data_IF_274069967313
#
_entry.id   IF_274069967313
#
_cell.length_a   1.000
_cell.length_b   1.000
_cell.length_c   1.000
_cell.angle_alpha   90.00
_cell.angle_beta   90.00
_cell.angle_gamma   90.00
#
_symmetry.space_group_name_H-M   'P 1'
#
loop_
_entity.id
_entity.type
_entity.pdbx_description
1 polymer ?
#
# COMPACT_ATOMS: atom_id res chain seq x y z
N UNK A 1 12.85 0.48 4.69
CA UNK A 1 11.35 0.92 4.89
C UNK A 1 11.25 -0.53 5.16
N UNK A 2 10.47 -0.36 6.57
CA UNK A 2 10.32 -1.18 8.04
C UNK A 2 9.99 -2.27 7.29
N UNK A 3 10.16 -3.66 8.02
CA UNK A 3 9.54 -4.96 7.28
C UNK A 3 8.37 -5.29 7.49
N UNK A 4 7.15 -4.92 8.25
CA UNK A 4 5.82 -5.01 8.45
C UNK A 4 5.32 -3.97 7.43
N UNK A 5 5.75 -3.26 7.57
CA UNK A 5 4.91 -2.15 5.51
C UNK A 5 5.52 -2.96 4.56
N UNK A 6 6.78 -3.60 4.30
CA UNK A 6 7.06 -4.77 3.08
C UNK A 6 5.85 -5.71 2.85
N UNK A 7 5.76 -6.33 3.86
CA UNK A 7 5.06 -7.26 3.79
C UNK A 7 3.05 -7.15 4.15
N UNK A 8 2.98 -5.59 4.04
CA UNK A 8 1.71 -5.38 3.90
C UNK A 8 1.40 -5.28 2.82
N UNK A 9 2.56 -4.12 1.96
CA UNK A 9 2.39 -4.26 0.68
C UNK A 9 2.57 -5.42 -0.27
N UNK A 10 2.96 -6.57 0.03
CA UNK A 10 3.27 -7.52 -0.68
C UNK A 10 1.85 -8.39 -0.96
N UNK A 11 1.07 -8.50 0.48
CA UNK A 11 0.06 -9.09 0.75
C UNK A 11 -1.10 -7.96 0.05
N UNK A 12 -0.99 -7.29 0.01
CA UNK A 12 -2.04 -6.33 -0.93
C UNK A 12 -2.53 -6.50 -2.24
N UNK A 13 -0.90 -6.59 -2.66
CA UNK A 13 -0.55 -7.26 -4.07
C UNK A 13 -1.40 -8.64 -4.27
N UNK A 14 -0.80 -9.29 -3.20
CA UNK A 14 -1.40 -10.65 -3.44
C UNK A 14 -2.85 -10.77 -3.62
N UNK A 15 -3.65 -9.90 -2.87
CA UNK A 15 -5.00 -9.90 -2.49
C UNK A 15 -5.97 -9.58 -4.20
N UNK A 16 -4.82 -8.71 -4.57
CA UNK A 16 -5.68 -8.13 -5.84
C UNK A 16 -6.72 -7.55 -6.08
N UNK A 17 -7.86 -8.56 -6.84
CA UNK A 17 -8.84 -8.11 -7.26
C UNK A 17 -9.87 -7.64 -5.98
N UNK A 18 -9.62 -7.97 -4.55
CA UNK A 18 -10.27 -7.50 -3.48
C UNK A 18 -9.57 -6.11 -3.36
N UNK A 19 -8.49 -5.91 -3.83
CA UNK A 19 -8.33 -4.34 -3.41
C UNK A 19 -8.84 -3.74 -4.49
N UNK A 20 -9.04 -3.77 -5.84
CA UNK A 20 -9.21 -2.80 -6.81
C UNK A 20 -10.74 -2.91 -6.36
N UNK A 21 -11.89 -4.01 -5.46
CA UNK A 21 -12.99 -3.84 -5.40
C UNK A 21 -13.31 -2.37 -4.14
N UNK A 22 -11.92 -2.72 -3.14
CA UNK A 22 -12.53 -1.10 -2.20
C UNK A 22 -12.52 -0.20 -2.54
N UNK A 23 -11.48 0.06 -4.00
CA UNK A 23 -11.66 1.31 -4.04
C UNK A 23 -12.44 1.82 -5.81
N UNK A 24 -13.40 0.61 -6.36
CA UNK A 24 -13.69 1.37 -7.38
C UNK A 24 -15.64 1.24 -7.02
N UNK A 25 -15.77 1.02 -5.20
CA UNK A 25 -16.74 1.14 -4.89
C UNK A 25 -17.04 2.60 -4.81
N UNK A 26 -16.85 4.12 -5.33
CA UNK A 26 -17.84 5.17 -5.65
C UNK A 26 -19.06 5.19 -6.28
N UNK A 27 -19.93 3.86 -6.47
CA UNK A 27 -21.15 3.72 -6.75
C UNK A 27 -21.43 2.02 -6.38
N UNK A 28 -20.82 1.54 -5.59
CA UNK A 28 -21.13 0.23 -4.42
C UNK A 28 -20.44 0.22 -3.74
N UNK A 29 -21.06 0.04 -2.39
CA UNK A 29 -20.21 -0.38 -0.72
C UNK A 29 -19.70 -1.25 -1.22
N UNK A 30 -18.22 -1.72 -0.49
CA UNK A 30 -17.41 -2.22 0.25
C UNK A 30 -18.29 -3.60 0.44
N UNK A 31 -18.04 -4.94 0.50
CA UNK A 31 -18.63 -5.64 1.51
C UNK A 31 -18.58 -5.50 2.54
N UNK A 32 -19.98 -5.53 3.41
CA UNK A 32 -20.02 -5.45 4.86
C UNK A 32 -18.31 -6.24 5.36
N UNK A 33 -18.03 -7.42 5.08
CA UNK A 33 -16.93 -8.24 4.98
C UNK A 33 -15.64 -7.51 4.85
N UNK A 34 -15.05 -6.91 3.61
CA UNK A 34 -13.93 -6.18 3.28
C UNK A 34 -13.67 -4.87 3.61
N UNK A 35 -15.11 -4.09 4.38
CA UNK A 35 -14.53 -2.60 5.40
C UNK A 35 -13.68 -2.67 6.51
N UNK A 36 -13.83 -3.80 7.28
CA UNK A 36 -13.30 -3.71 8.37
C UNK A 36 -11.96 -4.34 8.28
N UNK A 37 -12.06 -5.04 7.39
CA UNK A 37 -10.51 -5.49 7.03
C UNK A 37 -9.50 -4.07 6.66
N UNK A 38 -10.05 -3.52 5.91
CA UNK A 38 -8.97 -2.46 4.98
C UNK A 38 -8.87 -1.37 6.50
N UNK A 39 -10.21 -1.51 7.42
CA UNK A 39 -9.81 -0.44 8.73
C UNK A 39 -8.64 -1.16 9.27
N UNK A 40 -8.18 -2.14 9.55
CA UNK A 40 -7.43 -2.46 10.60
C UNK A 40 -5.83 -3.14 9.65
N UNK A 41 -6.16 -3.15 8.64
CA UNK A 41 -4.78 -2.69 7.94
C UNK A 41 -4.29 -1.02 8.09
N UNK A 42 -5.34 -0.53 7.75
CA UNK A 42 -4.98 1.45 7.83
C UNK A 42 -4.69 1.62 9.28
N UNK A 43 -4.76 0.83 10.58
CA UNK A 43 -4.59 1.23 11.63
C UNK A 43 -3.08 0.41 11.91
N UNK A 44 -2.88 -0.49 11.26
CA UNK A 44 -1.59 -1.53 11.51
C UNK A 44 -0.75 -0.30 10.66
N UNK A 45 -0.72 -0.09 9.37
CA UNK A 45 -0.10 0.36 8.41
C UNK A 45 0.56 2.12 9.16
N UNK A 46 -0.76 2.96 9.72
CA UNK A 46 -0.14 4.12 10.51
C UNK A 46 0.55 3.49 11.59
N UNK A 47 0.33 2.85 12.34
CA UNK A 47 1.50 2.66 13.84
C UNK A 47 3.14 2.21 13.44
N UNK A 48 3.05 1.26 12.43
CA UNK A 48 4.50 0.79 11.34
C UNK A 48 4.87 2.05 10.61
N UNK A 49 4.28 3.03 10.21
CA UNK A 49 4.82 4.44 9.43
C UNK A 49 5.41 5.20 10.97
N UNK A 50 4.47 5.37 12.04
CA UNK A 50 4.94 6.54 13.09
C UNK A 50 6.11 5.44 13.39
N UNK A 51 6.36 4.19 13.30
CA UNK A 51 6.96 3.65 13.97
C UNK A 51 8.42 3.49 13.41
N UNK A 52 8.28 3.59 11.96
CA UNK A 52 9.54 3.73 11.18
C UNK A 52 9.90 5.19 11.04
N UNK A 53 9.63 6.22 11.09
CA UNK A 53 9.71 7.65 11.08
C UNK A 53 10.46 7.95 12.87
N UNK A 54 10.03 7.19 14.19
CA UNK A 54 10.91 7.65 14.90
C UNK A 54 11.93 6.50 15.53
N UNK A 55 12.10 5.39 14.66
CA UNK A 55 13.22 4.94 14.44
C UNK A 55 14.26 5.52 13.03
N UNK A 56 13.78 6.34 12.67
CA UNK A 56 14.78 7.17 11.30
C UNK A 56 15.07 5.90 10.18
N UNK A 57 13.70 4.88 10.55
CA UNK A 57 14.03 4.08 8.71
C UNK A 57 13.42 4.83 7.36
N UNK A 58 12.01 5.85 8.22
CA UNK A 58 11.34 6.55 6.79
C UNK A 58 11.85 8.31 6.77
N UNK A 59 11.20 8.83 6.21
CA UNK A 59 11.41 10.17 6.30
C UNK A 59 10.64 11.05 7.40
N UNK A 60 11.06 11.28 8.53
CA UNK A 60 9.94 12.18 8.99
C UNK A 60 9.67 13.28 9.11
N UNK A 61 10.44 13.90 7.69
CA UNK A 61 9.57 15.50 7.53
C UNK A 61 8.00 14.95 6.24
N UNK A 62 8.35 13.96 5.92
CA UNK A 62 6.72 13.62 5.51
C UNK A 62 5.79 13.21 6.23
N UNK A 63 4.47 13.54 6.78
CA UNK A 63 3.63 13.49 7.27
C UNK A 63 2.90 11.76 6.95
N UNK A 64 2.75 11.54 8.45
CA UNK A 64 2.57 9.66 8.13
C UNK A 64 1.40 9.42 7.46
N UNK A 65 0.31 10.40 7.25
CA UNK A 65 -1.02 10.08 6.30
C UNK A 65 -0.51 10.18 4.94
N UNK A 66 0.03 10.77 4.75
CA UNK A 66 0.78 11.23 3.53
C UNK A 66 1.28 9.85 2.84
N UNK A 67 2.49 8.84 3.84
CA UNK A 67 3.24 7.97 3.26
C UNK A 67 1.91 6.70 3.06
N UNK A 68 1.15 6.39 4.25
CA UNK A 68 -0.47 5.56 3.93
C UNK A 68 -0.87 5.95 3.13
N UNK A 69 -1.49 7.19 2.18
CA UNK A 69 -2.34 7.55 1.27
C UNK A 69 -1.53 6.69 -0.43
N UNK A 70 0.20 7.02 -0.07
CA UNK A 70 1.17 6.64 -1.05
C UNK A 70 1.00 4.99 -1.46
N UNK A 71 1.22 4.85 -0.26
CA UNK A 71 0.66 2.82 -0.16
C UNK A 71 0.08 2.36 -0.41
N UNK A 72 -1.40 3.18 -0.20
CA UNK A 72 -2.49 2.69 -1.20
C UNK A 72 -2.60 2.81 -2.49
N UNK A 73 -1.93 4.38 -2.86
CA UNK A 73 -2.06 4.59 -4.36
C UNK A 73 -1.04 3.76 -5.48
N UNK A 74 -0.43 3.57 -4.34
CA UNK A 74 1.03 2.45 -5.47
C UNK A 74 0.46 0.97 -5.71
N UNK A 75 -0.13 0.53 -4.69
CA UNK A 75 -0.40 -0.59 -4.41
C UNK A 75 -1.96 -0.72 -5.71
N UNK A 76 -2.68 0.26 -5.53
CA UNK A 76 -3.88 -0.02 -7.04
C UNK A 76 -2.82 0.38 -7.93
N UNK A 77 -2.14 1.39 -8.61
CA UNK A 77 -1.28 1.65 -9.52
C UNK A 77 -0.93 0.72 -10.43
N UNK A 78 -0.35 -0.39 -9.29
CA UNK A 78 0.27 -1.14 -9.56
C UNK A 78 -0.32 -2.67 -10.46
N UNK A 79 -1.46 -2.22 -9.42
CA UNK A 79 -2.79 -4.16 -9.83
C UNK A 79 -3.27 -3.73 -11.30
N UNK A 80 -3.51 -2.15 -11.49
CA UNK A 80 -3.90 -1.65 -12.56
C UNK A 80 -3.52 -1.34 -13.99
N UNK A 81 -2.08 -1.04 -13.55
CA UNK A 81 -0.94 -1.85 -14.84
C UNK A 81 -0.53 -3.09 -15.22
N UNK A 82 -1.02 -3.74 -14.18
CA UNK A 82 -1.53 -5.26 -14.35
C UNK A 82 -2.44 -5.80 -15.30
N UNK A 83 -3.48 -5.12 -14.91
CA UNK A 83 -4.77 -5.21 -15.78
C UNK A 83 -4.76 -4.93 -17.06
N UNK A 84 -4.10 -3.54 -17.29
CA UNK A 84 -3.74 -2.76 -18.96
C UNK A 84 -2.46 -3.52 -19.25
N UNK A 85 -2.10 -4.83 -19.10
CA UNK A 85 -0.70 -5.16 -20.11
C UNK A 85 0.45 -4.38 -19.55
N UNK A 86 0.63 -2.94 -18.47
CA UNK A 86 1.85 -2.06 -18.67
C UNK A 86 2.54 -3.01 -17.95
N UNK A 87 2.27 -3.48 -17.02
CA UNK A 87 3.41 -4.94 -16.53
C UNK A 87 3.47 -6.16 -16.21
N UNK A 88 4.02 -6.74 -16.34
CA UNK A 88 3.74 -8.54 -16.04
C UNK A 88 3.24 -8.53 -14.55
N UNK A 89 2.28 -9.37 -14.28
CA UNK A 89 1.90 -10.18 -13.04
C UNK A 89 2.89 -10.22 -12.09
N UNK A 90 3.89 -10.77 -12.45
CA UNK A 90 5.25 -11.18 -11.44
C UNK A 90 6.35 -10.52 -11.38
N UNK A 91 6.23 -9.15 -11.87
CA UNK A 91 7.67 -8.68 -11.69
C UNK A 91 6.10 -7.07 -11.08
N UNK A 92 5.17 -7.04 -10.78
CA UNK A 92 4.51 -5.80 -10.48
C UNK A 92 4.51 -5.37 -8.80
N UNK A 93 4.96 -6.65 -8.09
CA UNK A 93 5.37 -6.38 -6.27
C UNK A 93 6.70 -5.72 -6.28
N UNK A 94 7.61 -6.46 -6.92
CA UNK A 94 9.08 -5.78 -6.71
C UNK A 94 9.02 -3.94 -7.51
N UNK A 95 8.02 -3.97 -8.27
CA UNK A 95 8.14 -2.69 -9.11
C UNK A 95 7.61 -1.76 -8.15
N UNK A 96 6.43 -2.02 -7.26
CA UNK A 96 5.86 -1.39 -6.08
C UNK A 96 6.67 -0.75 -5.15
N UNK A 97 7.61 -2.46 -4.52
CA UNK A 97 7.88 -2.19 -3.34
C UNK A 97 9.36 -1.55 -4.14
N UNK A 98 10.10 -1.58 -4.64
CA UNK A 98 11.15 -0.53 -4.96
C UNK A 98 10.89 0.99 -5.18
N UNK A 99 9.74 1.47 -5.77
CA UNK A 99 9.39 2.47 -5.91
C UNK A 99 8.80 3.12 -4.76
N UNK A 100 8.31 2.25 -4.20
CA UNK A 100 7.73 3.03 -2.62
C UNK A 100 9.39 3.51 -1.98
N UNK A 101 10.05 2.34 -1.47
CA UNK A 101 11.32 2.86 -1.19
C UNK A 101 11.80 3.65 -1.28
N UNK A 102 11.99 4.01 -2.58
CA UNK A 102 12.90 5.37 -3.14
C UNK A 102 11.66 6.88 -2.67
N UNK A 103 10.77 6.34 -2.75
CA UNK A 103 9.76 7.34 -2.33
C UNK A 103 9.38 7.77 -0.95
N UNK A 104 9.62 7.17 0.05
CA UNK A 104 9.69 7.20 1.39
C UNK A 104 10.70 7.07 2.26
N UNK A 105 11.91 6.34 1.92
CA UNK A 105 12.59 6.38 2.84
C UNK A 105 13.61 6.81 3.31
N UNK A 106 14.29 6.94 4.59
CA UNK A 106 15.06 8.30 5.17
C UNK A 106 16.02 9.02 4.09
N UNK A 107 16.14 10.20 4.13
CA UNK A 107 17.35 10.85 3.20
C UNK A 107 18.84 11.33 4.38
#
# INVERSE_FOLDING_TARGET
>A
MPEVIDRIVSAMVHVGDRVLFLFVSTEGSPSDVDAPIAGAVDEILMAEIERGQRDGELDATVPAHWIERMVWSIVYTGLHAVGDGLVPRHGVDDLIRRTLHGAIGAR
#
